data_IF_356170682591
#
_entry.id   IF_356170682591
#
_cell.length_a   1.000
_cell.length_b   1.000
_cell.length_c   1.000
_cell.angle_alpha   90.00
_cell.angle_beta   90.00
_cell.angle_gamma   90.00
#
_symmetry.space_group_name_H-M   'P 1'
#
loop_
_entity.id
_entity.type
_entity.pdbx_description
1 polymer ?
#
# COMPACT_ATOMS: atom_id res chain seq x y z
N UNK A 1 -12.49 16.78 1.62
CA UNK A 1 -11.56 15.67 1.61
C UNK A 1 -9.95 15.77 1.00
N UNK A 2 -9.34 15.15 2.14
CA UNK A 2 -7.81 14.94 1.58
C UNK A 2 -7.12 13.86 1.16
N UNK A 3 -6.92 14.50 -0.18
CA UNK A 3 -6.64 12.88 -1.17
C UNK A 3 -5.18 12.35 -0.76
N UNK A 4 -5.22 11.04 -1.26
CA UNK A 4 -4.40 9.85 -0.73
C UNK A 4 -3.05 10.48 -0.79
N UNK A 5 -1.92 10.51 -0.40
CA UNK A 5 -0.75 11.74 -0.93
C UNK A 5 0.42 10.79 -2.03
N UNK A 6 0.22 9.45 -1.57
CA UNK A 6 1.21 8.46 -2.31
C UNK A 6 2.41 8.45 -1.89
N UNK A 7 3.13 8.95 -0.60
CA UNK A 7 4.04 9.43 -0.27
C UNK A 7 4.93 8.39 0.65
N UNK A 8 4.55 6.89 0.61
CA UNK A 8 5.20 6.18 1.41
C UNK A 8 6.36 5.99 1.34
N UNK A 9 7.22 5.77 2.25
CA UNK A 9 8.61 5.51 1.68
C UNK A 9 9.15 4.10 1.21
N UNK A 10 8.63 3.09 1.91
CA UNK A 10 8.72 1.80 2.01
C UNK A 10 9.50 1.65 3.39
N UNK A 11 9.07 1.91 4.12
CA UNK A 11 9.38 1.82 5.76
C UNK A 11 7.88 1.14 6.69
N UNK A 12 8.09 0.45 7.45
CA UNK A 12 6.75 0.13 8.36
C UNK A 12 7.44 0.59 9.86
N UNK A 13 6.64 1.16 10.89
CA UNK A 13 6.99 1.88 12.27
C UNK A 13 8.43 2.42 12.30
N UNK A 14 8.88 2.78 10.98
CA UNK A 14 10.08 3.31 11.17
C UNK A 14 11.32 2.56 10.93
N UNK A 15 10.94 1.45 10.37
CA UNK A 15 12.16 0.36 9.66
C UNK A 15 11.52 0.06 7.91
N UNK A 16 12.46 -0.07 7.62
CA UNK A 16 12.55 -0.30 6.11
C UNK A 16 11.86 -1.55 5.74
N UNK A 17 11.02 -2.41 4.95
CA UNK A 17 10.93 -3.09 4.67
C UNK A 17 11.83 -4.11 3.63
N UNK A 18 11.77 -5.00 3.70
CA UNK A 18 12.36 -6.49 2.99
C UNK A 18 12.11 -5.65 1.00
N UNK A 19 12.76 -6.22 0.39
CA UNK A 19 12.50 -6.47 -0.76
C UNK A 19 11.69 -7.83 -1.30
N UNK A 20 10.60 -7.85 -1.34
CA UNK A 20 9.80 -8.79 -1.13
C UNK A 20 8.37 -8.32 -1.91
N UNK A 21 7.12 -9.71 -1.91
CA UNK A 21 6.01 -9.36 -2.43
C UNK A 21 4.99 -9.61 -1.13
N UNK A 22 4.77 -8.09 -1.17
CA UNK A 22 3.54 -7.86 0.01
C UNK A 22 1.94 -7.89 -0.76
N UNK A 23 1.11 -8.24 0.35
CA UNK A 23 -0.18 -8.44 -0.16
C UNK A 23 -1.08 -7.24 0.49
N UNK A 24 -2.10 -6.77 -0.05
CA UNK A 24 -2.93 -5.39 -0.12
C UNK A 24 -3.94 -5.51 0.02
N UNK A 25 -4.56 -4.82 0.59
CA UNK A 25 -6.07 -4.69 0.71
C UNK A 25 -6.48 -2.95 0.99
N UNK A 26 -7.34 -2.30 -0.32
CA UNK A 26 -7.80 -1.37 -0.26
C UNK A 26 -9.33 -0.64 -0.23
N UNK A 27 -9.81 -0.31 0.56
CA UNK A 27 -10.57 0.71 0.68
C UNK A 27 -11.49 1.90 0.19
N UNK A 28 -12.42 1.73 -1.42
CA UNK A 28 -11.92 3.13 -1.80
C UNK A 28 -13.21 4.36 -0.93
N UNK A 29 -13.95 3.55 -0.27
CA UNK A 29 -15.21 3.88 0.18
C UNK A 29 -16.58 4.43 -0.36
N UNK A 30 -16.43 3.39 -1.70
CA UNK A 30 -17.52 3.99 -2.92
C UNK A 30 -18.04 2.40 -2.92
N UNK A 31 -18.95 2.33 -4.10
CA UNK A 31 -19.87 1.40 -3.92
C UNK A 31 -18.84 -0.49 -4.46
N UNK A 32 -17.86 0.37 -5.25
CA UNK A 32 -16.73 -1.41 -6.03
C UNK A 32 -16.19 -1.93 -4.99
N UNK A 33 -16.60 -1.88 -3.68
CA UNK A 33 -16.04 -2.43 -2.75
C UNK A 33 -14.71 -2.66 -2.35
N UNK A 34 -13.83 -4.05 -1.69
CA UNK A 34 -12.48 -3.70 -1.17
C UNK A 34 -11.69 -4.10 -2.53
N UNK A 35 -10.49 -3.91 -3.28
CA UNK A 35 -9.58 -4.06 -3.65
C UNK A 35 -8.57 -4.94 -2.78
N UNK A 36 -7.93 -5.35 -3.85
CA UNK A 36 -6.91 -6.48 -2.87
C UNK A 36 -6.19 -7.20 -4.13
N UNK A 37 -4.60 -7.21 -4.16
CA UNK A 37 -3.56 -7.68 -5.06
C UNK A 37 -2.06 -8.08 -4.34
N UNK A 38 -1.35 -8.02 -4.67
CA UNK A 38 0.44 -8.00 -4.27
C UNK A 38 1.15 -6.97 -4.93
N UNK A 39 1.62 -6.12 -4.06
CA UNK A 39 2.82 -5.61 -5.02
C UNK A 39 4.71 -5.59 -4.35
N UNK A 40 5.21 -5.29 -5.40
CA UNK A 40 6.66 -6.25 -5.09
C UNK A 40 7.57 -4.48 -4.70
N UNK A 41 8.60 -5.17 -3.34
CA UNK A 41 9.24 -3.79 -3.55
C UNK A 41 10.31 -4.03 -3.96
N UNK A 42 11.30 -3.04 -5.00
CA UNK A 42 11.86 -3.56 -5.82
C UNK A 42 13.47 -2.70 -5.20
N UNK A 43 14.93 -2.51 -5.29
CA UNK A 43 15.90 -1.90 -5.13
C UNK A 43 16.71 -1.93 -6.39
#
# INVERSE_FOLDING_TARGET
>A
AQPYRNNWDGRFNGQELPADTYFYVINFGNEDGRQTGFVMIQR
#
